data_IF_152824651488
#
_entry.id   IF_152824651488
#
_cell.length_a   1.000
_cell.length_b   1.000
_cell.length_c   1.000
_cell.angle_alpha   90.00
_cell.angle_beta   90.00
_cell.angle_gamma   90.00
#
_symmetry.space_group_name_H-M   'P 1'
#
loop_
_entity.id
_entity.type
_entity.pdbx_description
1 polymer ?
#
# COMPACT_ATOMS: atom_id res chain seq x y z
N UNK A 1 22.48 19.96 4.35
CA UNK A 1 22.16 19.49 5.35
C UNK A 1 20.58 19.72 5.65
N UNK A 2 19.54 20.34 5.63
CA UNK A 2 18.06 19.97 6.44
C UNK A 2 17.46 19.04 5.23
N UNK A 3 17.82 19.31 4.15
CA UNK A 3 17.36 18.48 2.77
C UNK A 3 18.05 17.14 3.02
N UNK A 4 18.94 17.01 3.34
CA UNK A 4 20.00 15.80 3.17
C UNK A 4 19.02 14.76 4.88
N UNK A 5 19.01 15.52 5.63
CA UNK A 5 17.98 14.84 6.61
C UNK A 5 16.71 14.32 6.45
N UNK A 6 15.72 15.12 5.86
CA UNK A 6 14.58 14.76 5.49
C UNK A 6 14.88 13.53 4.73
N UNK A 7 15.40 13.72 3.33
CA UNK A 7 16.19 12.46 2.49
C UNK A 7 15.99 11.19 3.15
N UNK A 8 17.09 11.04 4.26
CA UNK A 8 17.57 10.30 5.50
C UNK A 8 16.01 9.77 5.66
N UNK A 9 15.89 10.28 6.78
CA UNK A 9 14.41 10.35 7.23
C UNK A 9 13.45 9.77 6.20
N UNK A 10 12.96 9.80 5.03
CA UNK A 10 12.45 9.06 4.38
C UNK A 10 12.73 7.59 3.68
N UNK A 11 14.57 7.70 3.76
CA UNK A 11 15.16 6.17 3.34
C UNK A 11 14.66 5.36 4.40
N UNK A 12 14.58 5.71 5.91
CA UNK A 12 14.30 5.41 6.88
C UNK A 12 12.65 4.60 6.98
N UNK A 13 12.01 5.01 5.89
CA UNK A 13 10.89 4.26 6.68
C UNK A 13 10.55 2.82 5.56
N UNK A 14 11.74 2.25 5.04
CA UNK A 14 11.70 1.20 4.58
C UNK A 14 12.38 0.60 5.07
N UNK A 15 12.56 0.72 6.53
CA UNK A 15 13.30 -0.30 7.48
C UNK A 15 12.00 -0.91 8.62
N UNK A 16 12.06 -1.74 9.37
CA UNK A 16 11.55 -1.52 10.75
C UNK A 16 11.43 -0.36 11.73
N UNK A 17 10.42 0.26 12.28
CA UNK A 17 10.41 1.16 13.28
C UNK A 17 11.77 1.27 14.37
N UNK A 18 12.20 -0.40 14.87
CA UNK A 18 13.47 -0.56 15.43
C UNK A 18 14.20 -1.21 14.71
N UNK A 19 15.58 -0.56 14.97
CA UNK A 19 16.50 -1.16 14.06
C UNK A 19 17.28 -2.00 14.74
N UNK A 20 17.74 -2.91 14.37
CA UNK A 20 19.11 -3.78 14.90
C UNK A 20 20.51 -2.92 15.54
N UNK A 21 20.36 -3.58 16.13
CA UNK A 21 21.90 -2.76 17.07
C UNK A 21 22.75 -2.47 15.98
N UNK A 22 23.57 -1.31 15.58
CA UNK A 22 25.10 -0.60 14.79
C UNK A 22 25.23 -0.22 15.48
N UNK A 23 26.85 0.02 15.40
CA UNK A 23 27.95 0.71 15.94
C UNK A 23 27.94 2.61 15.99
N UNK A 24 27.34 2.42 14.69
CA UNK A 24 27.10 3.97 14.57
C UNK A 24 25.81 4.62 15.45
N UNK A 25 24.95 3.85 15.94
CA UNK A 25 23.70 4.44 16.75
C UNK A 25 24.63 4.78 18.13
N UNK A 26 25.72 4.41 18.26
CA UNK A 26 26.39 5.16 19.79
C UNK A 26 26.78 6.12 19.14
N UNK A 27 26.54 7.10 17.84
CA UNK A 27 26.78 8.36 17.84
C UNK A 27 26.01 9.35 16.96
N UNK A 28 25.00 8.34 17.42
CA UNK A 28 23.35 9.56 17.24
C UNK A 28 23.13 9.89 18.80
N UNK A 29 22.48 11.00 18.50
CA UNK A 29 21.77 11.50 19.75
C UNK A 29 20.69 10.98 20.23
N UNK A 30 19.83 10.36 20.91
CA UNK A 30 18.56 9.70 21.27
C UNK A 30 17.62 10.71 21.09
N UNK A 31 17.91 11.97 20.56
CA UNK A 31 16.70 12.91 20.40
C UNK A 31 16.31 12.85 19.09
N UNK A 32 17.81 12.37 18.29
CA UNK A 32 17.24 12.30 16.26
C UNK A 32 16.94 11.19 16.31
N UNK A 33 16.95 9.93 16.98
CA UNK A 33 15.88 8.55 17.48
C UNK A 33 14.84 8.92 17.36
N UNK A 34 14.67 9.84 18.11
CA UNK A 34 12.92 9.98 18.71
C UNK A 34 12.15 10.26 18.03
N UNK A 35 13.18 11.74 17.01
CA UNK A 35 12.54 12.27 15.97
C UNK A 35 12.10 11.54 14.71
N UNK A 36 13.10 10.33 14.61
CA UNK A 36 12.74 9.62 13.27
C UNK A 36 11.51 8.48 13.46
N UNK A 37 11.48 8.02 15.09
CA UNK A 37 10.40 7.05 15.38
C UNK A 37 9.25 8.02 14.69
N UNK A 38 9.10 9.21 15.94
CA UNK A 38 8.22 10.19 15.53
C UNK A 38 7.62 10.03 14.40
N UNK A 39 8.35 10.80 13.24
CA UNK A 39 8.01 10.83 11.89
C UNK A 39 7.21 9.67 11.49
N UNK A 40 8.27 8.07 11.75
CA UNK A 40 7.72 7.04 11.20
C UNK A 40 6.27 6.91 11.40
N UNK A 41 6.33 6.89 12.69
CA UNK A 41 4.81 6.75 13.66
C UNK A 41 3.50 7.62 12.76
N UNK A 42 3.92 8.57 12.63
CA UNK A 42 2.86 9.81 11.77
C UNK A 42 2.80 9.61 10.69
N UNK A 43 3.82 9.16 9.75
CA UNK A 43 3.43 8.37 8.08
C UNK A 43 2.80 7.24 8.14
N UNK A 44 3.10 6.59 9.11
CA UNK A 44 2.18 4.86 9.25
C UNK A 44 0.71 5.08 9.80
N UNK A 45 0.41 6.47 10.54
CA UNK A 45 -0.63 6.63 10.58
C UNK A 45 -1.38 7.73 9.95
N UNK A 46 -0.92 8.34 9.30
CA UNK A 46 -1.74 8.89 7.83
C UNK A 46 -1.83 8.20 6.83
N UNK A 47 -1.12 7.15 6.50
CA UNK A 47 -1.37 5.54 5.90
C UNK A 47 -2.73 5.14 6.25
N UNK A 48 -2.52 4.82 7.36
CA UNK A 48 -4.17 4.44 8.19
C UNK A 48 -5.34 5.17 7.89
N UNK A 49 -5.22 6.58 7.29
CA UNK A 49 -6.32 7.16 7.36
C UNK A 49 -7.07 7.26 6.08
N UNK A 50 -6.08 6.88 5.42
CA UNK A 50 -5.67 6.49 3.85
C UNK A 50 -6.88 4.96 3.40
N UNK A 51 -6.15 4.34 4.62
CA UNK A 51 -7.43 3.14 4.56
C UNK A 51 -8.35 2.86 4.46
N UNK A 52 -9.25 4.24 5.16
CA UNK A 52 -10.61 4.39 5.86
C UNK A 52 -10.92 5.73 4.31
N UNK A 53 -10.30 5.69 3.60
CA UNK A 53 -11.15 6.86 2.16
C UNK A 53 -10.77 6.31 0.96
N UNK A 54 -11.37 5.24 0.41
CA UNK A 54 -10.86 4.92 -0.96
C UNK A 54 -11.11 5.73 -2.15
N UNK A 55 -11.36 7.11 -2.02
CA UNK A 55 -12.08 7.66 -3.11
C UNK A 55 -11.09 7.96 -3.85
N UNK A 56 -9.87 7.87 -3.67
CA UNK A 56 -8.71 8.17 -4.60
C UNK A 56 -8.62 7.33 -5.68
N UNK A 57 -8.92 5.69 -5.78
CA UNK A 57 -9.67 5.03 -6.55
C UNK A 57 -10.71 5.32 -7.47
N UNK A 58 -11.64 5.94 -6.29
CA UNK A 58 -12.36 6.07 -7.24
C UNK A 58 -12.19 7.41 -8.53
N UNK A 59 -11.58 8.16 -8.25
CA UNK A 59 -11.29 9.25 -8.90
C UNK A 59 -10.43 9.11 -9.80
N UNK A 60 -9.45 8.72 -9.82
CA UNK A 60 -8.21 8.03 -10.85
C UNK A 60 -9.03 7.09 -11.64
N UNK A 61 -10.08 5.91 -11.37
CA UNK A 61 -10.42 5.05 -12.46
C UNK A 61 -11.60 5.60 -13.11
N UNK A 62 -12.30 6.97 -12.29
CA UNK A 62 -13.93 7.35 -12.60
C UNK A 62 -15.36 6.55 -13.49
N UNK A 63 -14.50 5.60 -13.26
CA UNK A 63 -15.91 4.38 -13.93
C UNK A 63 -15.58 2.75 -13.25
N UNK A 64 -16.19 2.60 -12.76
CA UNK A 64 -15.91 0.32 -12.82
C UNK A 64 -15.57 0.09 -13.80
N UNK A 65 -15.52 0.09 -15.08
CA UNK A 65 -15.46 -0.30 -16.01
C UNK A 65 -14.17 -0.47 -16.41
N UNK A 66 -13.09 0.43 -16.28
CA UNK A 66 -11.67 0.99 -16.29
C UNK A 66 -11.12 -0.17 -15.14
N UNK A 67 -11.92 -0.49 -14.44
CA UNK A 67 -10.91 -1.82 -13.07
C UNK A 67 -11.72 -3.28 -13.25
N UNK A 68 -12.50 -3.65 -14.12
CA UNK A 68 -13.10 -4.87 -14.11
C UNK A 68 -12.44 -6.17 -13.15
N UNK A 69 -11.25 -6.04 -13.00
CA UNK A 69 -10.54 -7.14 -12.43
C UNK A 69 -10.70 -7.02 -11.15
N UNK A 70 -10.80 -5.54 -10.25
CA UNK A 70 -11.01 -5.42 -9.04
C UNK A 70 -12.94 -6.32 -8.74
N UNK A 71 -13.73 -6.28 -9.44
CA UNK A 71 -15.34 -7.07 -9.78
C UNK A 71 -15.58 -8.22 -10.22
N UNK A 72 -13.87 -8.88 -10.76
CA UNK A 72 -14.20 -10.33 -11.45
C UNK A 72 -15.29 -10.24 -12.18
N UNK A 73 -15.38 -8.99 -13.23
CA UNK A 73 -15.70 -8.67 -14.56
C UNK A 73 -14.71 -9.13 -15.82
N UNK A 74 -15.04 -10.29 -16.09
CA UNK A 74 -14.15 -10.35 -17.99
C UNK A 74 -15.02 -10.27 -19.29
N UNK A 75 -15.20 -10.04 -20.15
CA UNK A 75 -15.85 -10.17 -21.30
C UNK A 75 -16.43 -11.48 -21.65
N UNK A 76 -15.77 -12.77 -21.26
CA UNK A 76 -16.21 -13.82 -21.62
C UNK A 76 -17.14 -14.71 -19.91
N UNK A 77 -16.42 -14.75 -18.89
CA UNK A 77 -17.00 -15.07 -17.69
C UNK A 77 -16.72 -14.71 -16.49
N UNK A 78 -18.27 -14.56 -15.82
CA UNK A 78 -18.29 -14.59 -14.42
C UNK A 78 -17.67 -14.72 -13.45
N UNK A 79 -16.84 -14.20 -12.95
CA UNK A 79 -15.71 -14.78 -12.22
C UNK A 79 -16.64 -15.31 -10.82
N UNK A 80 -16.33 -16.42 -10.05
CA UNK A 80 -17.24 -16.96 -9.19
C UNK A 80 -16.10 -17.06 -7.89
N UNK A 81 -15.14 -15.85 -7.65
CA UNK A 81 -14.53 -16.29 -6.70
C UNK A 81 -15.38 -15.34 -5.63
N UNK A 82 -15.14 -15.51 -3.77
CA UNK A 82 -15.89 -14.89 -3.39
C UNK A 82 -15.83 -13.26 -3.21
N UNK A 83 -16.94 -12.35 -2.58
CA UNK A 83 -17.01 -11.22 -2.74
C UNK A 83 -17.34 -10.49 -1.45
N UNK A 84 -16.56 -9.91 -1.17
CA UNK A 84 -16.91 -8.63 -0.33
C UNK A 84 -18.18 -7.76 -0.01
N UNK A 85 -18.44 -7.25 0.89
CA UNK A 85 -19.58 -6.50 1.50
C UNK A 85 -19.66 -5.59 2.25
N UNK A 86 -18.19 -5.46 2.73
CA UNK A 86 -17.57 -4.79 4.08
C UNK A 86 -17.65 -3.30 3.53
N UNK A 87 -16.46 -3.21 2.63
CA UNK A 87 -16.26 -1.70 1.93
C UNK A 87 -17.04 -2.17 0.55
N UNK A 88 -17.67 -0.83 0.29
CA UNK A 88 -18.14 -0.77 -1.27
C UNK A 88 -16.99 0.20 -1.68
N UNK A 89 -16.77 -0.55 -3.08
CA UNK A 89 -16.14 0.48 -3.83
C UNK A 89 -16.81 0.50 -5.16
N UNK A 90 -16.83 1.99 -5.49
CA UNK A 90 -18.42 2.50 -6.61
C UNK A 90 -19.54 1.91 -6.08
N UNK A 91 -20.26 1.85 -5.08
CA UNK A 91 -21.38 1.34 -4.57
C UNK A 91 -21.12 -0.09 -5.10
N UNK A 92 -20.21 -1.10 -4.95
CA UNK A 92 -20.49 -2.28 -5.64
C UNK A 92 -19.21 -3.26 -4.63
N UNK A 93 -19.87 -4.55 -4.66
CA UNK A 93 -19.66 -5.55 -3.98
C UNK A 93 -18.21 -6.11 -4.73
N UNK A 94 -16.77 -5.95 -4.42
CA UNK A 94 -15.51 -6.41 -4.94
C UNK A 94 -15.42 -7.59 -4.65
N UNK A 95 -14.08 -8.44 -5.18
CA UNK A 95 -13.57 -9.43 -5.30
C UNK A 95 -12.73 -9.93 -3.41
N UNK A 96 -12.76 -10.26 -2.72
CA UNK A 96 -12.69 -10.62 -1.23
C UNK A 96 -10.90 -10.59 -1.52
N UNK A 97 -10.12 -11.55 -2.17
CA UNK A 97 -8.89 -11.87 -2.45
C UNK A 97 -8.68 -10.11 -2.60
N UNK A 98 -8.72 -9.05 -2.64
CA UNK A 98 -8.61 -7.72 -3.43
C UNK A 98 -8.82 -7.47 -2.06
N UNK A 99 -9.80 -7.28 -1.32
CA UNK A 99 -10.26 -6.82 -0.05
C UNK A 99 -8.75 -7.02 0.94
N UNK A 100 -8.33 -8.67 1.06
CA UNK A 100 -7.81 -9.06 2.26
C UNK A 100 -6.13 -8.41 1.30
N UNK A 101 -6.08 -7.95 0.14
CA UNK A 101 -4.64 -7.02 -0.39
C UNK A 101 -4.75 -5.79 0.13
N UNK A 102 -5.64 -5.10 0.35
CA UNK A 102 -5.94 -3.89 0.66
C UNK A 102 -5.21 -3.95 2.44
N UNK A 103 -6.21 -4.35 3.22
CA UNK A 103 -5.97 -4.74 4.70
C UNK A 103 -4.96 -5.10 4.54
N UNK A 104 -3.86 -5.79 4.00
CA UNK A 104 -2.63 -6.42 4.15
C UNK A 104 -1.38 -5.38 4.26
N UNK A 105 -2.20 -5.11 3.18
CA UNK A 105 -0.96 -3.70 2.35
C UNK A 105 -0.74 -2.58 3.43
N UNK A 106 -2.20 -2.23 4.05
CA UNK A 106 -2.09 -1.49 4.98
C UNK A 106 -1.51 -1.18 6.13
N UNK A 107 -1.60 -3.12 6.97
CA UNK A 107 -1.03 -3.62 8.24
C UNK A 107 0.53 -3.68 7.72
N UNK A 108 1.34 -3.95 6.81
CA UNK A 108 2.58 -3.57 6.21
C UNK A 108 3.00 -1.97 5.95
N UNK A 109 2.38 -0.92 5.67
CA UNK A 109 2.64 0.19 5.50
C UNK A 109 2.15 0.84 7.12
N UNK A 110 1.90 0.17 7.71
CA UNK A 110 1.82 0.94 9.51
C UNK A 110 3.34 0.99 9.89
N UNK A 111 4.28 -0.56 9.45
CA UNK A 111 5.29 -0.98 9.97
C UNK A 111 6.53 -0.22 8.93
N UNK A 112 6.46 -0.66 7.63
CA UNK A 112 7.14 0.22 6.69
C UNK A 112 6.44 1.02 6.23
N UNK A 113 6.19 2.25 6.10
CA UNK A 113 5.56 3.30 5.36
C UNK A 113 6.18 3.38 4.44
N UNK A 114 6.47 3.10 3.22
CA UNK A 114 7.15 3.01 2.11
C UNK A 114 6.42 2.86 0.73
N UNK A 115 6.75 3.10 -0.75
CA UNK A 115 6.02 2.75 -2.02
C UNK A 115 6.81 0.71 -2.27
N UNK A 116 7.75 0.70 -1.45
CA UNK A 116 8.59 -0.37 -1.89
C UNK A 116 7.35 -1.65 -1.26
N UNK A 117 7.22 -1.37 0.02
CA UNK A 117 5.81 -2.38 0.79
C UNK A 117 4.52 -2.75 0.49
N UNK A 118 4.23 -1.76 -0.72
CA UNK A 118 3.06 -2.07 -2.13
C UNK A 118 3.68 -3.20 -2.67
N UNK A 119 4.62 -2.95 -3.93
CA UNK A 119 5.32 -3.52 -4.35
C UNK A 119 5.66 -5.15 -3.84
N UNK A 120 6.31 -5.15 -2.53
CA UNK A 120 6.16 -6.36 -1.92
C UNK A 120 4.94 -7.32 -2.12
N UNK A 121 4.11 -6.18 -1.31
CA UNK A 121 2.32 -6.72 -1.22
C UNK A 121 2.02 -7.38 -2.10
N UNK A 122 1.94 -6.90 -3.14
CA UNK A 122 1.56 -7.15 -4.79
C UNK A 122 2.34 -8.34 -5.49
N UNK A 123 3.27 -8.54 -5.42
CA UNK A 123 3.53 -10.23 -5.46
C UNK A 123 3.60 -10.87 -4.59
N UNK A 124 2.67 -10.67 -3.47
CA UNK A 124 2.74 -12.23 -2.89
C UNK A 124 1.24 -12.23 -3.18
N UNK A 125 0.30 -11.51 -3.10
CA UNK A 125 -1.04 -11.32 -4.07
C UNK A 125 -1.35 -11.74 -5.21
N UNK A 126 -0.28 -11.27 -6.25
CA UNK A 126 -0.21 -12.06 -7.77
C UNK A 126 -0.08 -13.68 -7.14
N UNK A 127 1.02 -14.21 -6.52
CA UNK A 127 1.21 -15.65 -6.63
C UNK A 127 -0.12 -15.70 -5.81
N UNK A 128 -0.77 -15.50 -4.91
CA UNK A 128 -1.96 -16.25 -4.13
C UNK A 128 -3.07 -15.79 -4.97
N UNK A 129 -3.42 -15.53 -6.33
CA UNK A 129 -4.43 -15.11 -7.23
C UNK A 129 -4.15 -16.32 -7.98
N UNK A 130 -2.93 -16.57 -8.36
CA UNK A 130 -3.01 -17.64 -9.38
C UNK A 130 -2.83 -18.91 -8.88
N UNK A 131 -2.67 -19.11 -7.71
CA UNK A 131 -3.38 -20.79 -6.77
C UNK A 131 -4.68 -20.40 -6.78
N UNK A 132 -5.61 -19.85 -6.77
CA UNK A 132 -6.83 -20.01 -6.60
C UNK A 132 -7.16 -20.83 -8.18
N UNK A 133 -6.47 -20.51 -9.08
CA UNK A 133 -7.32 -21.29 -10.40
C UNK A 133 -8.29 -20.84 -11.37
N UNK A 134 -8.31 -19.32 -11.12
CA UNK A 134 -9.78 -18.62 -12.02
C UNK A 134 -9.46 -18.37 -13.02
N UNK A 135 -10.15 -18.82 -14.01
CA UNK A 135 -9.74 -18.18 -15.55
C UNK A 135 -10.41 -16.79 -15.54
N UNK A 136 -11.06 -16.01 -15.31
CA UNK A 136 -11.02 -15.02 -14.78
C UNK A 136 -10.05 -13.85 -13.57
N UNK A 137 -9.56 -14.12 -13.22
CA UNK A 137 -8.86 -13.25 -12.51
C UNK A 137 -7.62 -13.54 -12.59
N UNK A 138 -6.56 -14.77 -12.56
CA UNK A 138 -5.62 -15.31 -13.22
C UNK A 138 -4.77 -14.75 -14.37
N UNK A 139 -5.63 -15.05 -15.66
CA UNK A 139 -4.64 -14.62 -17.34
C UNK A 139 -3.69 -13.26 -16.76
N UNK A 140 -4.60 -12.47 -16.24
CA UNK A 140 -4.79 -10.85 -16.11
C UNK A 140 -3.84 -10.06 -14.85
N UNK A 141 -3.65 -11.27 -13.64
CA UNK A 141 -3.19 -10.49 -12.60
C UNK A 141 -2.10 -9.68 -12.28
N UNK A 142 -1.40 -10.13 -12.75
CA UNK A 142 -0.06 -9.29 -12.70
C UNK A 142 0.33 -8.50 -13.49
N UNK A 143 -0.11 -8.61 -14.55
CA UNK A 143 -0.45 -6.84 -15.37
C UNK A 143 -1.40 -5.89 -14.72
N UNK A 144 -2.49 -6.04 -14.39
CA UNK A 144 -3.16 -5.20 -13.76
C UNK A 144 -2.97 -4.66 -11.94
N UNK A 145 -2.33 -5.56 -11.60
CA UNK A 145 -1.87 -5.45 -10.48
C UNK A 145 -0.46 -4.71 -10.52
N UNK A 146 0.33 -4.99 -11.17
CA UNK A 146 1.29 -4.07 -11.30
C UNK A 146 1.62 -2.35 -12.01
N UNK A 147 0.34 -2.42 -12.59
CA UNK A 147 -0.31 -1.50 -13.30
C UNK A 147 -1.08 -0.17 -11.52
N UNK A 148 -1.79 -1.30 -10.83
CA UNK A 148 -2.20 -0.49 -9.60
C UNK A 148 -1.39 -0.20 -8.49
N UNK A 149 -0.06 -0.74 -8.63
CA UNK A 149 1.14 -0.50 -7.23
C UNK A 149 1.15 0.50 -7.74
N UNK A 150 1.49 1.42 -8.72
CA UNK A 150 2.23 1.96 -9.55
C UNK A 150 1.24 3.39 -9.03
N UNK A 151 0.18 3.30 -9.31
CA UNK A 151 -1.12 3.95 -8.28
C UNK A 151 -0.85 4.14 -6.59
N UNK A 152 -0.87 2.85 -6.77
CA UNK A 152 -1.07 3.09 -4.92
C UNK A 152 0.11 3.48 -4.61
N UNK A 153 1.56 3.07 -4.64
CA UNK A 153 2.40 3.46 -4.44
C UNK A 153 2.84 5.19 -4.48
N UNK A 154 2.65 5.89 -5.69
CA UNK A 154 2.56 7.20 -5.57
C UNK A 154 1.82 7.78 -4.83
N UNK A 155 0.07 7.41 -4.55
CA UNK A 155 -0.64 7.53 -3.71
C UNK A 155 0.24 7.87 -2.08
N UNK A 156 0.61 6.72 -1.63
CA UNK A 156 1.07 6.53 -0.71
C UNK A 156 2.69 7.23 -0.44
N UNK A 157 3.68 8.19 -1.66
CA UNK A 157 4.72 8.92 -1.66
C UNK A 157 3.71 10.65 -1.33
N UNK A 158 2.79 10.35 -2.13
CA UNK A 158 1.89 11.88 -1.85
C UNK A 158 1.46 12.14 -0.09
N UNK A 159 0.84 11.56 0.23
CA UNK A 159 0.19 11.28 1.63
C UNK A 159 1.79 11.50 2.84
N UNK A 160 2.68 10.73 2.13
CA UNK A 160 4.01 10.88 3.77
C UNK A 160 4.71 11.86 3.14
N UNK A 161 4.46 13.13 2.15
CA UNK A 161 5.04 14.17 1.52
C UNK A 161 4.50 15.63 2.70
N UNK A 162 3.50 14.74 2.42
CA UNK A 162 2.38 16.04 3.44
C UNK A 162 2.87 15.92 4.79
N UNK A 163 3.02 15.02 5.32
CA UNK A 163 4.05 14.66 7.22
C UNK A 163 5.43 15.59 6.98
N UNK A 164 5.24 16.10 8.29
CA UNK A 164 6.30 17.22 8.85
C UNK A 164 7.53 16.35 9.30
N UNK A 165 8.55 16.18 8.95
CA UNK A 165 9.81 15.91 9.67
C UNK A 165 10.07 16.61 10.65
N UNK A 166 10.07 16.91 11.74
CA UNK A 166 10.47 17.94 12.79
C UNK A 166 11.72 17.49 13.72
N UNK A 167 13.25 17.51 13.01
CA UNK A 167 14.48 17.72 14.21
C UNK A 167 14.59 18.42 15.34
#
# INVERSE_FOLDING_TARGET
MQDETILSARYSLRTSLVPDWFKEIEMIASTDILALWAYHQKCGRALQRLQLDLSWIEKHYKKTTAVPWIFGKTRRFRCRCPRSDIIKLFDRKHLVWWEEFMEATFQALREEPCAQTVYNSVEETIEKVRRLDCRSCTPNVATVMHQFAELFAKKVEEVISEVKFVS
#
